data_IF_338121868748
#
_entry.id   IF_338121868748
#
_cell.length_a   1.000
_cell.length_b   1.000
_cell.length_c   1.000
_cell.angle_alpha   90.00
_cell.angle_beta   90.00
_cell.angle_gamma   90.00
#
_symmetry.space_group_name_H-M   'P 1'
#
loop_
_entity.id
_entity.type
_entity.pdbx_description
1 polymer ?
#
# COMPACT_ATOMS: atom_id res chain seq x y z
N UNK A 1 42.66 43.44 -33.61
CA UNK A 1 41.37 42.63 -33.28
C UNK A 1 41.09 40.99 -32.90
N UNK A 2 41.01 41.30 -31.65
CA UNK A 2 40.90 39.74 -31.01
C UNK A 2 39.88 39.45 -30.40
N UNK A 3 39.03 38.63 -31.59
CA UNK A 3 37.35 38.37 -31.49
C UNK A 3 37.60 36.76 -29.62
N UNK A 4 36.87 37.37 -28.74
CA UNK A 4 36.73 36.30 -27.66
C UNK A 4 35.74 35.45 -27.84
N UNK A 5 36.33 33.93 -27.94
CA UNK A 5 35.07 32.63 -28.56
C UNK A 5 34.29 32.51 -27.06
N UNK A 6 33.13 32.61 -27.05
CA UNK A 6 32.44 32.45 -26.43
C UNK A 6 31.96 31.02 -26.05
N UNK A 7 33.11 30.41 -25.24
CA UNK A 7 32.56 28.98 -24.56
C UNK A 7 30.77 28.73 -24.00
N UNK A 8 29.96 28.62 -24.80
CA UNK A 8 28.47 28.10 -24.44
C UNK A 8 29.03 26.91 -23.65
N UNK A 9 29.11 27.03 -22.29
CA UNK A 9 28.81 25.58 -21.61
C UNK A 9 27.68 24.77 -21.79
N UNK A 10 27.44 23.64 -22.41
CA UNK A 10 26.13 22.99 -22.49
C UNK A 10 26.08 22.27 -20.98
N UNK A 11 25.68 22.72 -20.63
CA UNK A 11 25.11 22.41 -18.24
C UNK A 11 23.62 21.30 -18.91
N UNK A 12 24.13 19.79 -19.58
CA UNK A 12 23.68 19.07 -19.86
C UNK A 12 22.62 19.51 -18.06
N UNK A 13 21.50 19.30 -18.27
CA UNK A 13 20.26 18.98 -17.31
C UNK A 13 20.25 17.33 -17.20
N UNK A 14 21.21 16.88 -16.14
CA UNK A 14 20.35 15.23 -15.59
C UNK A 14 18.96 15.20 -15.10
N UNK A 15 18.36 14.91 -16.25
CA UNK A 15 16.73 14.87 -15.93
C UNK A 15 16.91 13.79 -15.51
N UNK A 16 17.74 12.98 -14.58
CA UNK A 16 17.00 11.59 -14.02
C UNK A 16 15.89 11.04 -13.99
N UNK A 17 15.71 10.30 -14.87
CA UNK A 17 14.50 9.37 -15.33
C UNK A 17 14.64 8.71 -13.81
N UNK A 18 13.14 8.82 -12.92
CA UNK A 18 13.30 8.22 -12.04
C UNK A 18 12.86 6.78 -12.22
N UNK A 19 13.48 5.15 -11.76
CA UNK A 19 13.00 4.46 -12.14
C UNK A 19 11.91 3.98 -11.25
N UNK A 20 10.93 3.32 -11.81
CA UNK A 20 9.71 2.67 -11.40
C UNK A 20 10.14 1.29 -11.27
N UNK A 21 9.52 0.61 -10.26
CA UNK A 21 9.47 -0.31 -9.69
C UNK A 21 7.70 -1.12 -9.63
N UNK A 22 7.19 -2.34 -10.04
CA UNK A 22 5.71 -2.81 -10.08
C UNK A 22 5.86 -3.49 -8.75
N UNK A 23 4.88 -3.22 -7.69
CA UNK A 23 4.33 -3.27 -6.62
C UNK A 23 2.64 -4.38 -6.89
N UNK A 24 2.74 -5.51 -6.34
CA UNK A 24 1.73 -6.18 -5.75
C UNK A 24 1.15 -5.85 -4.51
N UNK A 25 -0.22 -4.96 -4.73
CA UNK A 25 -0.73 -5.40 -3.40
C UNK A 25 -1.78 -5.96 -2.89
N UNK A 26 -1.68 -6.53 -1.86
CA UNK A 26 -2.07 -7.97 -1.84
C UNK A 26 -2.55 -8.00 -0.48
N UNK A 27 -3.79 -9.10 0.02
CA UNK A 27 -4.20 -9.06 1.43
C UNK A 27 -4.89 -8.21 2.15
N UNK A 28 -6.04 -7.87 1.37
CA UNK A 28 -7.07 -6.86 1.52
C UNK A 28 -8.20 -7.65 1.21
N UNK A 29 -9.41 -7.75 1.74
CA UNK A 29 -10.48 -8.45 1.83
C UNK A 29 -10.73 -7.76 -0.17
N UNK A 30 -11.85 -8.69 -0.86
CA UNK A 30 -12.12 -8.52 -2.27
C UNK A 30 -13.15 -6.94 -1.93
N UNK A 31 -13.69 -6.67 -1.08
CA UNK A 31 -14.88 -5.73 -0.93
C UNK A 31 -13.70 -4.29 -0.68
N UNK A 32 -12.77 -4.02 -0.09
CA UNK A 32 -11.87 -3.06 0.18
C UNK A 32 -11.65 -2.58 -0.99
N UNK A 33 -11.17 -0.89 -1.43
CA UNK A 33 -10.63 -0.14 -2.32
C UNK A 33 -9.20 0.30 -1.44
N UNK A 34 -8.33 -0.08 -2.75
CA UNK A 34 -7.00 0.60 -2.58
C UNK A 34 -6.24 1.84 -3.09
N UNK A 35 -6.31 2.65 -2.55
CA UNK A 35 -5.27 3.58 -3.00
C UNK A 35 -4.23 3.93 -3.13
N UNK A 36 -3.45 4.40 -3.69
CA UNK A 36 -1.78 4.73 -3.65
C UNK A 36 -1.61 5.98 -3.89
N UNK A 37 -1.03 7.05 -3.31
CA UNK A 37 -0.93 8.72 -3.15
C UNK A 37 -2.29 9.29 -3.12
N UNK A 38 -3.23 8.77 -2.94
CA UNK A 38 -4.91 9.35 -2.77
C UNK A 38 -5.35 9.06 -4.02
N UNK A 39 -4.77 8.20 -5.21
CA UNK A 39 -5.63 7.58 -6.36
C UNK A 39 -6.18 6.17 -6.28
N UNK A 40 -7.53 6.08 -6.46
CA UNK A 40 -7.79 4.40 -6.41
C UNK A 40 -7.04 3.62 -7.73
N UNK A 41 -6.87 2.91 -7.37
CA UNK A 41 -6.18 1.36 -8.32
C UNK A 41 -7.20 0.54 -8.86
N UNK A 42 -6.76 0.34 -9.95
CA UNK A 42 -7.67 -0.53 -10.76
C UNK A 42 -6.72 -2.12 -10.44
N UNK A 43 -7.52 -3.09 -9.77
CA UNK A 43 -6.44 -4.38 -9.69
C UNK A 43 -5.90 -4.35 -8.51
N UNK A 44 -4.69 -4.90 -8.65
CA UNK A 44 -3.60 -5.22 -7.11
C UNK A 44 -2.20 -4.99 -7.60
N UNK A 45 -1.90 -4.30 -8.83
CA UNK A 45 -0.73 -4.04 -8.82
C UNK A 45 -0.55 -2.22 -9.30
N UNK A 46 0.55 -1.51 -8.73
CA UNK A 46 1.13 -0.37 -8.68
C UNK A 46 2.54 -0.28 -9.06
N UNK A 47 2.78 0.83 -10.50
CA UNK A 47 4.02 0.91 -10.81
C UNK A 47 4.54 2.36 -9.78
N UNK A 48 4.93 2.26 -8.97
CA UNK A 48 6.13 3.04 -7.83
C UNK A 48 7.18 3.56 -8.01
N UNK A 49 7.55 5.05 -8.16
CA UNK A 49 8.36 5.58 -8.05
C UNK A 49 9.64 5.22 -7.02
N UNK A 50 10.73 4.54 -7.27
CA UNK A 50 11.95 4.07 -6.34
C UNK A 50 13.04 5.04 -5.31
N UNK A 51 12.34 6.64 -5.97
CA UNK A 51 13.03 7.64 -5.31
C UNK A 51 12.28 8.55 -4.34
N UNK A 52 11.25 7.84 -3.93
CA UNK A 52 10.16 7.99 -2.71
C UNK A 52 9.38 7.69 -2.11
N UNK A 53 8.99 7.74 -1.01
CA UNK A 53 7.71 6.89 -0.28
C UNK A 53 6.68 6.92 -0.72
N UNK A 54 5.77 6.11 -0.98
CA UNK A 54 4.49 5.62 -1.38
C UNK A 54 3.31 5.43 -0.49
N UNK A 55 2.40 6.14 -0.35
CA UNK A 55 1.00 6.19 0.99
C UNK A 55 -0.09 5.45 -0.12
N UNK A 56 -0.13 3.78 0.74
CA UNK A 56 -1.18 2.83 0.21
C UNK A 56 -2.09 3.10 1.26
N UNK A 57 -3.15 3.23 0.66
CA UNK A 57 -4.76 3.43 1.74
C UNK A 57 -5.39 2.17 1.75
N UNK A 58 -5.74 1.34 2.12
CA UNK A 58 -6.93 0.80 2.25
C UNK A 58 -8.88 0.70 2.72
N UNK A 59 -9.39 1.28 1.76
CA UNK A 59 -10.41 1.39 3.35
C UNK A 59 -12.12 0.54 2.39
N UNK A 60 -12.93 0.34 2.62
CA UNK A 60 -13.70 -0.28 2.72
C UNK A 60 -15.17 -0.51 3.69
N UNK A 61 -16.51 -0.43 3.53
CA UNK A 61 -17.55 -0.36 4.83
C UNK A 61 -17.63 -1.66 5.34
N UNK A 62 -17.50 -1.51 6.33
CA UNK A 62 -17.18 -2.55 7.64
C UNK A 62 -15.87 -3.15 7.88
N UNK A 63 -15.22 -2.19 7.59
CA UNK A 63 -13.36 -2.67 8.13
C UNK A 63 -12.94 -1.51 8.69
N UNK A 64 -12.23 -1.07 9.36
CA UNK A 64 -11.21 -0.11 9.95
C UNK A 64 -9.91 0.51 8.78
N UNK A 65 -10.16 1.69 8.47
CA UNK A 65 -9.01 1.66 7.60
C UNK A 65 -7.79 1.78 7.16
N UNK A 66 -6.86 1.81 7.07
CA UNK A 66 -5.30 1.22 7.13
C UNK A 66 -4.03 2.04 5.94
N UNK A 67 -3.55 2.82 6.74
CA UNK A 67 -2.39 3.21 5.86
C UNK A 67 -1.17 2.91 5.99
N UNK A 68 -0.37 2.39 5.26
CA UNK A 68 1.11 1.69 4.85
C UNK A 68 1.72 3.04 4.57
N UNK A 69 2.91 3.02 4.87
CA UNK A 69 3.55 3.64 3.84
C UNK A 69 4.86 2.86 3.55
N UNK A 70 4.94 2.96 1.76
CA UNK A 70 6.24 2.27 1.94
C UNK A 70 6.94 3.00 1.47
N UNK A 71 8.44 2.70 1.83
CA UNK A 71 9.66 3.40 1.47
C UNK A 71 10.49 2.87 0.54
N UNK A 72 11.52 3.08 -0.30
CA UNK A 72 12.55 2.70 -1.00
C UNK A 72 13.52 2.38 0.08
N UNK A 73 14.33 1.58 -0.46
CA UNK A 73 15.39 1.17 0.61
C UNK A 73 16.53 1.27 -0.85
N UNK A 74 17.83 1.88 -0.20
CA UNK A 74 18.93 2.12 -1.04
C UNK A 74 19.90 0.94 -0.61
N UNK A 75 19.94 -0.12 -1.85
CA UNK A 75 20.75 -1.27 -2.17
C UNK A 75 22.18 -1.26 -1.98
N UNK A 76 23.06 -1.77 -1.70
CA UNK A 76 24.91 -1.98 -1.57
C UNK A 76 24.94 -1.51 -3.65
N UNK A 77 24.31 -1.55 -4.07
CA UNK A 77 24.84 -0.70 -5.32
C UNK A 77 24.27 0.12 -5.80
N UNK A 78 23.54 0.84 -4.38
CA UNK A 78 23.17 2.48 -4.72
C UNK A 78 22.07 2.67 -5.41
N UNK A 79 21.28 1.79 -5.34
CA UNK A 79 19.78 1.82 -6.43
C UNK A 79 18.74 1.24 -5.26
N UNK A 80 17.99 2.33 -5.32
CA UNK A 80 17.15 2.89 -4.39
C UNK A 80 15.34 1.70 -5.38
N UNK A 81 14.73 0.95 -3.64
CA UNK A 81 14.07 -0.23 -4.76
C UNK A 81 13.57 -0.73 -3.43
N UNK A 82 12.23 -1.28 -3.39
CA UNK A 82 11.36 -1.44 -2.37
C UNK A 82 11.53 -2.92 -1.66
N UNK A 83 11.93 -3.32 -1.08
CA UNK A 83 12.35 -4.56 -0.38
C UNK A 83 11.15 -5.43 -0.33
N UNK A 84 9.94 -5.30 -0.67
CA UNK A 84 8.80 -6.38 -0.65
C UNK A 84 8.09 -5.71 -2.13
N UNK A 85 8.06 -6.68 -3.08
CA UNK A 85 7.29 -6.74 -4.23
C UNK A 85 5.73 -6.95 -4.11
N UNK A 86 5.52 -7.48 -3.30
CA UNK A 86 4.03 -7.80 -2.81
C UNK A 86 4.03 -7.52 -1.63
N UNK A 87 2.83 -6.20 -1.59
CA UNK A 87 2.89 -5.50 0.22
C UNK A 87 1.92 -6.03 0.38
N UNK A 88 1.50 -7.10 1.94
CA UNK A 88 0.34 -7.55 1.89
C UNK A 88 -0.43 -6.64 3.46
N UNK A 89 -1.71 -5.58 2.75
CA UNK A 89 -2.51 -4.65 3.70
C UNK A 89 -3.65 -5.39 4.48
N UNK A 90 -3.48 -5.93 5.35
CA UNK A 90 -4.72 -6.56 6.02
C UNK A 90 -5.23 -5.32 7.02
N UNK A 91 -6.44 -5.46 6.57
CA UNK A 91 -7.63 -4.40 7.16
C UNK A 91 -8.40 -5.35 8.45
N UNK A 92 -8.95 -4.85 9.60
CA UNK A 92 -9.90 -5.61 10.68
C UNK A 92 -11.05 -4.97 10.71
N UNK A 93 -12.44 -5.80 10.32
CA UNK A 93 -13.82 -5.96 10.42
C UNK A 93 -13.99 -5.22 11.75
N UNK A 94 -14.78 -3.62 11.56
CA UNK A 94 -15.11 -2.74 12.89
C UNK A 94 -16.89 -3.83 13.28
N UNK A 95 -16.58 -4.17 14.65
CA UNK A 95 -17.77 -4.61 15.29
C UNK A 95 -17.98 -6.20 15.41
N UNK A 96 -16.88 -6.92 15.39
CA UNK A 96 -16.34 -8.06 15.60
C UNK A 96 -16.42 -8.41 16.99
N UNK A 97 -16.25 -7.64 17.82
CA UNK A 97 -15.60 -7.82 19.27
C UNK A 97 -17.40 -7.90 20.36
N UNK A 98 -18.25 -8.55 19.46
CA UNK A 98 -19.44 -9.13 20.47
C UNK A 98 -19.15 -10.28 21.13
N UNK A 99 -19.13 -10.49 22.44
CA UNK A 99 -18.94 -11.44 23.07
C UNK A 99 -20.44 -12.05 22.86
N UNK A 100 -20.28 -13.53 22.05
CA UNK A 100 -21.23 -14.11 22.14
C UNK A 100 -21.88 -14.76 23.74
N UNK A 101 -22.48 -14.58 24.40
CA UNK A 101 -22.84 -15.16 25.35
C UNK A 101 -24.83 -16.32 24.73
N UNK A 102 -24.15 -17.37 24.63
CA UNK A 102 -25.11 -18.49 24.08
C UNK A 102 -25.67 -18.80 25.14
N UNK A 103 -26.62 -18.77 25.26
CA UNK A 103 -27.75 -19.42 26.92
C UNK A 103 -28.61 -20.82 25.94
N UNK A 104 -27.79 -21.70 26.27
CA UNK A 104 -28.10 -23.20 26.17
C UNK A 104 -29.68 -23.32 26.98
N UNK A 105 -30.71 -23.13 26.73
CA UNK A 105 -31.53 -23.79 27.96
C UNK A 105 -31.77 -25.02 27.70
N UNK A 106 -31.58 -25.61 28.48
CA UNK A 106 -31.81 -27.44 28.58
C UNK A 106 -33.23 -27.51 28.93
N UNK A 107 -33.74 -28.26 27.84
CA UNK A 107 -35.17 -28.49 27.65
C UNK A 107 -35.42 -29.82 28.35
N UNK A 108 -35.84 -29.62 29.86
CA UNK A 108 -35.48 -30.60 31.11
C UNK A 108 -36.59 -31.92 31.01
N UNK A 109 -36.91 -32.58 30.57
CA UNK A 109 -37.53 -33.41 30.42
C UNK A 109 -38.67 -33.36 31.55
N UNK A 110 -40.63 -33.20 30.97
CA UNK A 110 -41.17 -32.85 32.36
C UNK A 110 -41.35 -34.30 33.17
N UNK A 111 -42.07 -34.24 34.24
CA UNK A 111 -42.20 -35.26 35.23
C UNK A 111 -42.96 -35.80 34.56
N UNK A 112 -42.99 -37.66 34.69
CA UNK A 112 -43.64 -38.76 34.02
C UNK A 112 -44.85 -38.98 34.53
N UNK A 113 -45.86 -38.73 34.01
CA UNK A 113 -47.01 -39.32 34.62
C UNK A 113 -47.89 -40.38 34.52
#
# INVERSE_FOLDING_TARGET
MTRPRIFVGLAALLAGCATTQSVRIACVPREVQIYVDGRLIEGNEAALRTDRAHKIYAKGPGYEPRLVVLEPEVGEDGRAAFRDEDLCVQVVPIGMNRELEVDVERDAPGPAR
#
